data_IF_483706462609
#
_entry.id   IF_483706462609
#
_cell.length_a   1.000
_cell.length_b   1.000
_cell.length_c   1.000
_cell.angle_alpha   90.00
_cell.angle_beta   90.00
_cell.angle_gamma   90.00
#
_symmetry.space_group_name_H-M   'P 1'
#
loop_
_entity.id
_entity.type
_entity.pdbx_description
1 polymer ?
#
# COMPACT_ATOMS: atom_id res chain seq x y z
N UNK A 1 0.04 39.78 -12.58
CA UNK A 1 0.10 38.21 -12.94
C UNK A 1 -1.62 38.32 -12.76
N UNK A 2 -2.13 37.72 -14.07
CA UNK A 2 -3.49 38.08 -14.74
C UNK A 2 -4.25 37.06 -13.61
N UNK A 3 -6.01 37.25 -13.36
CA UNK A 3 -6.47 36.52 -12.92
C UNK A 3 -7.23 34.97 -12.82
N UNK A 4 -7.15 34.59 -14.37
CA UNK A 4 -7.09 34.06 -14.90
C UNK A 4 -5.84 33.23 -15.02
N UNK A 5 -4.98 33.29 -15.07
CA UNK A 5 -3.60 32.55 -15.12
C UNK A 5 -3.33 32.63 -13.44
N UNK A 6 -4.02 32.89 -12.74
CA UNK A 6 -3.66 32.33 -11.33
C UNK A 6 -5.14 31.32 -10.73
N UNK A 7 -5.94 31.55 -11.25
CA UNK A 7 -7.49 30.37 -11.48
C UNK A 7 -7.00 28.98 -12.09
N UNK A 8 -6.35 29.59 -13.91
CA UNK A 8 -5.74 28.23 -14.21
C UNK A 8 -4.84 27.12 -13.44
N UNK A 9 -3.87 27.94 -12.86
CA UNK A 9 -2.49 27.22 -11.98
C UNK A 9 -3.14 26.80 -10.97
N UNK A 10 -4.07 27.09 -10.39
CA UNK A 10 -4.91 26.39 -8.96
C UNK A 10 -5.52 25.12 -8.98
N UNK A 11 -6.41 25.23 -10.79
CA UNK A 11 -6.97 24.51 -11.21
C UNK A 11 -6.36 23.12 -11.65
N UNK A 12 -5.17 23.33 -12.60
CA UNK A 12 -4.14 22.40 -12.62
C UNK A 12 -3.50 21.68 -11.70
N UNK A 13 -3.22 22.18 -10.84
CA UNK A 13 -2.30 21.68 -9.66
C UNK A 13 -3.32 20.92 -7.99
N UNK A 14 -4.73 21.32 -8.12
CA UNK A 14 -5.62 20.70 -7.65
C UNK A 14 -6.04 19.37 -8.50
N UNK A 15 -6.52 20.10 -9.36
CA UNK A 15 -6.01 18.32 -10.60
C UNK A 15 -5.26 17.19 -10.64
N UNK A 16 -3.95 17.25 -10.19
CA UNK A 16 -2.74 16.81 -10.47
C UNK A 16 -2.94 16.36 -9.09
N UNK A 17 -3.16 16.97 -8.18
CA UNK A 17 -3.35 16.90 -6.78
C UNK A 17 -4.07 15.28 -6.69
N UNK A 18 -5.38 15.68 -6.99
CA UNK A 18 -6.35 14.95 -7.01
C UNK A 18 -6.25 13.26 -7.82
N UNK A 19 -5.23 13.54 -9.22
CA UNK A 19 -4.81 12.17 -9.87
C UNK A 19 -4.00 11.90 -8.89
N UNK A 20 -2.87 12.05 -8.32
CA UNK A 20 -2.43 11.54 -7.44
C UNK A 20 -2.72 11.12 -6.20
N UNK A 21 -3.78 11.70 -5.69
CA UNK A 21 -4.58 11.32 -4.70
C UNK A 21 -5.53 9.68 -4.83
N UNK A 22 -5.93 9.85 -6.01
CA UNK A 22 -6.37 8.88 -6.65
C UNK A 22 -5.54 7.48 -6.87
N UNK A 23 -4.66 8.22 -7.33
CA UNK A 23 -3.42 6.84 -8.05
C UNK A 23 -2.90 6.63 -6.51
N UNK A 24 -2.42 6.99 -6.09
CA UNK A 24 -2.04 6.65 -4.60
C UNK A 24 -3.01 5.35 -3.77
N UNK A 25 -4.65 6.14 -3.68
CA UNK A 25 -5.74 5.32 -3.16
C UNK A 25 -5.99 3.85 -3.72
N UNK A 26 -5.61 3.75 -5.01
CA UNK A 26 -5.85 2.98 -5.92
C UNK A 26 -4.57 1.63 -5.46
N UNK A 27 -3.26 2.01 -5.49
CA UNK A 27 -1.91 1.48 -5.70
C UNK A 27 -1.91 0.83 -4.41
N UNK A 28 -1.24 -0.50 -4.55
CA UNK A 28 -0.78 -1.60 -4.17
C UNK A 28 0.48 -1.12 -2.81
N UNK A 29 1.31 -0.09 -3.50
CA UNK A 29 2.81 0.50 -2.87
C UNK A 29 2.93 1.17 -1.98
N UNK A 30 1.98 1.12 -0.84
CA UNK A 30 1.88 2.14 0.11
C UNK A 30 2.83 2.00 1.43
N UNK A 31 3.42 0.96 1.24
CA UNK A 31 4.54 0.12 2.24
C UNK A 31 4.76 -0.93 1.24
N UNK A 32 6.51 -1.14 1.28
CA UNK A 32 6.95 -1.93 1.05
C UNK A 32 7.85 -2.72 1.83
N UNK A 33 8.55 -4.09 1.71
CA UNK A 33 9.10 -4.50 2.85
C UNK A 33 9.91 -5.76 2.45
N UNK A 34 10.42 -6.28 3.12
CA UNK A 34 10.87 -7.98 3.63
C UNK A 34 10.87 -8.69 4.27
N UNK A 35 10.34 -9.82 4.09
CA UNK A 35 9.88 -10.91 4.91
C UNK A 35 10.83 -12.36 4.69
N UNK A 36 11.05 -12.62 5.67
CA UNK A 36 12.41 -14.06 5.78
C UNK A 36 11.47 -14.87 5.75
N UNK A 37 10.92 -16.29 5.31
CA UNK A 37 10.71 -16.91 5.44
C UNK A 37 11.15 -18.63 5.09
N UNK A 38 11.33 -19.66 5.94
CA UNK A 38 11.89 -20.86 5.84
C UNK A 38 12.00 -21.43 4.31
N UNK A 39 13.44 -21.58 3.90
CA UNK A 39 13.50 -22.46 2.87
C UNK A 39 12.46 -23.54 2.73
N UNK A 40 11.77 -23.95 1.55
CA UNK A 40 10.76 -25.27 1.79
C UNK A 40 12.09 -26.43 1.01
N UNK A 41 11.98 -27.76 1.43
CA UNK A 41 12.52 -28.74 1.30
C UNK A 41 12.51 -28.90 -0.13
N UNK A 42 13.50 -29.54 -0.68
CA UNK A 42 13.07 -29.88 -2.19
C UNK A 42 12.54 -31.23 -2.22
N UNK A 43 12.22 -31.19 -2.65
CA UNK A 43 10.99 -32.76 -3.31
C UNK A 43 11.03 -32.97 -4.68
N UNK A 44 11.36 -34.32 -5.31
CA UNK A 44 11.53 -34.55 -6.49
C UNK A 44 12.76 -33.73 -7.36
N UNK A 45 11.53 -32.82 -8.82
CA UNK A 45 12.01 -32.09 -10.13
C UNK A 45 12.67 -30.78 -9.15
N UNK A 46 12.41 -30.10 -8.06
CA UNK A 46 12.78 -28.88 -7.09
C UNK A 46 14.53 -29.01 -7.42
N UNK A 47 15.31 -30.10 -7.86
CA UNK A 47 16.61 -30.12 -7.64
C UNK A 47 17.42 -29.16 -8.35
N UNK A 48 16.49 -28.81 -10.22
CA UNK A 48 17.22 -27.92 -10.57
C UNK A 48 17.68 -26.42 -10.63
N UNK A 49 16.81 -25.79 -9.48
CA UNK A 49 17.03 -24.56 -8.92
C UNK A 49 17.96 -24.02 -7.70
N UNK A 50 19.34 -23.64 -7.93
CA UNK A 50 19.76 -23.84 -6.70
C UNK A 50 19.69 -22.59 -5.70
N UNK A 51 19.24 -22.86 -4.59
CA UNK A 51 18.87 -21.73 -3.42
C UNK A 51 17.59 -21.30 -2.92
N UNK A 52 16.77 -21.98 -3.73
CA UNK A 52 15.15 -21.98 -3.33
C UNK A 52 14.62 -23.19 -2.20
N UNK A 53 15.61 -24.16 -2.06
CA UNK A 53 15.12 -25.35 -1.22
C UNK A 53 15.78 -25.85 -0.40
N UNK A 54 15.88 -26.68 0.94
CA UNK A 54 16.63 -27.19 1.30
C UNK A 54 17.03 -28.46 0.69
N UNK A 55 18.52 -28.77 0.40
CA UNK A 55 18.70 -30.23 -0.16
C UNK A 55 19.37 -31.12 1.05
N UNK A 56 18.76 -32.28 1.57
CA UNK A 56 19.27 -33.04 2.18
C UNK A 56 20.63 -34.22 1.11
N UNK A 57 21.26 -34.65 1.89
CA UNK A 57 22.42 -35.45 1.08
C UNK A 57 21.71 -37.13 1.67
N UNK A 58 20.84 -38.00 0.70
CA UNK A 58 20.58 -39.13 0.72
C UNK A 58 21.85 -39.86 0.92
N UNK A 59 22.38 -40.52 1.12
CA UNK A 59 23.20 -41.35 1.72
C UNK A 59 21.95 -42.89 1.66
N UNK A 60 21.90 -43.69 0.38
CA UNK A 60 20.87 -44.48 0.79
C UNK A 60 19.43 -44.55 0.64
N UNK A 61 18.86 -45.48 0.36
CA UNK A 61 17.35 -45.62 0.63
C UNK A 61 16.93 -46.76 1.17
N UNK A 62 17.39 -46.65 2.34
CA UNK A 62 16.96 -47.98 3.20
C UNK A 62 16.89 -48.08 4.42
N UNK A 63 17.22 -46.99 5.40
CA UNK A 63 17.04 -46.69 6.46
C UNK A 63 16.09 -45.68 6.55
N UNK A 64 15.31 -46.35 7.42
CA UNK A 64 13.86 -45.64 7.77
C UNK A 64 13.87 -44.68 8.79
N UNK A 65 15.46 -44.49 9.83
CA UNK A 65 15.60 -43.97 11.06
C UNK A 65 16.77 -42.64 10.37
N UNK A 66 17.16 -42.47 9.49
CA UNK A 66 18.55 -41.80 9.16
C UNK A 66 17.64 -40.08 9.69
N UNK A 67 18.82 -39.53 11.00
CA UNK A 67 18.66 -38.38 11.16
C UNK A 67 19.02 -37.30 10.22
N UNK A 68 18.42 -36.54 9.14
CA UNK A 68 18.47 -35.27 8.51
C UNK A 68 19.42 -34.32 8.58
N UNK A 69 20.61 -34.40 8.09
CA UNK A 69 21.33 -33.20 8.76
C UNK A 69 21.07 -32.27 7.72
N UNK A 70 20.87 -31.13 7.94
CA UNK A 70 21.35 -30.10 7.23
C UNK A 70 22.36 -29.14 7.20
N UNK A 71 23.21 -28.71 6.39
CA UNK A 71 24.21 -28.00 6.68
C UNK A 71 23.92 -26.69 5.93
N UNK A 72 22.89 -26.14 5.64
CA UNK A 72 22.75 -24.61 6.25
C UNK A 72 22.39 -24.42 7.27
N UNK A 73 23.29 -23.12 7.90
CA UNK A 73 23.52 -22.68 9.18
C UNK A 73 22.99 -20.94 8.98
N UNK A 74 22.13 -21.07 10.28
CA UNK A 74 21.76 -19.47 10.02
C UNK A 74 21.21 -18.71 9.50
N UNK A 75 21.20 -17.50 8.84
CA UNK A 75 20.68 -17.29 7.64
C UNK A 75 20.12 -17.94 6.36
N UNK A 76 21.15 -18.67 5.83
CA UNK A 76 21.04 -19.49 4.72
C UNK A 76 19.83 -20.16 4.99
N UNK A 77 19.00 -20.68 5.76
CA UNK A 77 17.64 -21.33 5.67
C UNK A 77 16.48 -20.14 5.31
N UNK A 78 16.84 -19.36 5.42
CA UNK A 78 15.88 -17.98 4.90
C UNK A 78 15.59 -17.61 3.32
N UNK A 79 15.01 -17.28 2.63
CA UNK A 79 14.50 -16.55 1.68
C UNK A 79 13.73 -15.54 2.14
N UNK A 80 14.35 -14.28 1.69
CA UNK A 80 13.70 -12.81 1.76
C UNK A 80 12.86 -12.85 0.51
N UNK A 81 11.39 -12.75 0.94
CA UNK A 81 10.17 -11.87 0.12
C UNK A 81 10.00 -10.54 0.32
N UNK A 82 10.25 -10.38 -1.24
CA UNK A 82 9.44 -8.66 -1.10
C UNK A 82 8.28 -9.07 -1.07
N UNK A 83 7.53 -7.79 -0.29
CA UNK A 83 5.84 -7.69 -0.45
C UNK A 83 5.55 -6.15 -0.62
N UNK A 84 4.69 -5.93 -1.23
CA UNK A 84 3.88 -4.25 -1.30
C UNK A 84 2.57 -4.57 -0.61
N UNK A 85 2.36 -3.12 0.33
CA UNK A 85 0.74 -3.41 0.55
C UNK A 85 0.33 -1.90 0.52
N UNK A 86 -0.89 -2.21 0.12
CA UNK A 86 -1.85 -1.16 0.09
C UNK A 86 -3.31 -1.02 0.92
N UNK A 87 -3.73 -0.05 0.80
CA UNK A 87 -5.41 -0.59 1.47
C UNK A 87 -6.31 -1.37 1.32
N UNK A 88 -6.23 -2.11 -0.16
CA UNK A 88 -6.81 -3.16 -0.69
C UNK A 88 -6.29 -4.22 -0.63
N UNK A 89 -5.48 -4.64 -1.42
CA UNK A 89 -4.44 -5.80 -1.28
C UNK A 89 -2.98 -5.48 -0.80
N UNK A 90 -2.32 -6.52 -0.10
CA UNK A 90 -1.34 -6.87 0.01
C UNK A 90 -0.59 -8.23 -0.76
N UNK A 91 0.16 -8.21 -1.29
CA UNK A 91 0.86 -8.96 -2.12
C UNK A 91 2.34 -9.09 -2.08
N UNK A 92 2.49 -10.59 -2.07
CA UNK A 92 3.80 -11.05 -1.62
C UNK A 92 4.63 -11.43 -2.71
N UNK A 93 6.13 -11.60 -3.28
CA UNK A 93 7.31 -12.30 -4.16
C UNK A 93 6.72 -13.63 -3.64
N UNK A 94 6.43 -14.81 -4.99
CA UNK A 94 6.23 -16.33 -4.66
C UNK A 94 7.77 -16.79 -4.48
N UNK A 95 7.81 -18.18 -4.10
CA UNK A 95 9.43 -19.02 -4.06
C UNK A 95 9.94 -18.47 -4.94
N UNK A 96 9.14 -19.47 -6.64
CA UNK A 96 9.83 -19.61 -7.49
C UNK A 96 10.42 -18.46 -8.64
N UNK A 97 10.16 -17.20 -7.84
CA UNK A 97 10.33 -16.17 -8.88
C UNK A 97 9.15 -15.81 -10.04
N UNK A 98 8.10 -16.67 -10.50
CA UNK A 98 7.13 -16.78 -11.15
C UNK A 98 6.15 -15.98 -10.99
N UNK A 99 5.99 -15.03 -10.33
CA UNK A 99 4.80 -14.27 -10.32
C UNK A 99 4.66 -13.46 -8.61
N UNK A 100 3.62 -13.21 -8.35
CA UNK A 100 3.21 -12.40 -6.94
C UNK A 100 1.83 -13.13 -6.66
N UNK A 101 1.74 -13.09 -5.25
CA UNK A 101 0.39 -13.78 -4.50
C UNK A 101 -0.36 -12.65 -3.93
N UNK A 102 -1.06 -12.06 -4.15
CA UNK A 102 -1.97 -10.71 -3.10
C UNK A 102 -2.85 -11.84 -2.67
N UNK A 103 -3.01 -11.29 -1.47
CA UNK A 103 -4.39 -11.41 -0.29
C UNK A 103 -5.38 -10.05 -0.04
N UNK A 104 -6.49 -9.83 0.04
CA UNK A 104 -6.70 -9.04 0.84
C UNK A 104 -6.40 -8.30 1.98
N UNK A 105 -6.07 -7.03 2.03
CA UNK A 105 -5.76 -6.39 3.52
C UNK A 105 -6.65 -6.66 4.95
N UNK A 106 -7.73 -6.43 4.06
CA UNK A 106 -8.85 -6.92 5.13
C UNK A 106 -8.83 -7.92 6.16
N UNK A 107 -8.47 -9.05 5.35
CA UNK A 107 -7.89 -10.57 5.60
C UNK A 107 -7.22 -10.61 6.30
N UNK A 108 -5.88 -9.73 6.41
CA UNK A 108 -4.78 -9.79 7.36
C UNK A 108 -5.21 -9.05 8.44
N UNK A 109 -6.48 -7.80 8.31
CA UNK A 109 -6.53 -7.43 9.87
C UNK A 109 -7.15 -8.03 10.77
N UNK A 110 -6.77 -7.75 12.01
CA UNK A 110 -7.56 -9.10 13.28
C UNK A 110 -9.14 -8.38 13.41
N UNK A 111 -9.58 -8.91 13.74
CA UNK A 111 -11.27 -8.41 13.62
C UNK A 111 -11.38 -8.02 14.84
N UNK A 112 -10.85 -7.37 15.68
CA UNK A 112 -11.35 -6.47 16.42
C UNK A 112 -10.58 -5.24 16.01
N UNK A 113 -9.91 -4.96 15.28
CA UNK A 113 -9.31 -3.48 14.84
C UNK A 113 -9.67 -3.24 13.52
N UNK A 114 -10.62 -4.44 12.72
CA UNK A 114 -11.12 -3.88 11.21
C UNK A 114 -12.29 -2.81 11.35
N UNK A 115 -12.80 -2.40 12.29
CA UNK A 115 -13.25 -1.06 13.13
C UNK A 115 -12.03 0.21 11.99
N UNK A 116 -11.14 0.27 12.77
CA UNK A 116 -10.25 1.45 12.85
C UNK A 116 -9.68 1.26 11.03
N UNK A 117 -9.38 0.31 10.66
CA UNK A 117 -9.36 -0.13 9.22
C UNK A 117 -10.36 0.65 8.10
N UNK A 118 -11.94 0.65 8.60
CA UNK A 118 -13.05 0.85 8.00
C UNK A 118 -12.96 2.81 7.78
N UNK A 119 -12.52 3.32 9.20
CA UNK A 119 -12.43 4.60 9.75
C UNK A 119 -11.32 5.05 8.67
N UNK A 120 -10.29 4.70 8.38
CA UNK A 120 -9.28 5.01 7.56
C UNK A 120 -9.88 5.26 6.19
N UNK A 121 -10.53 3.95 5.45
CA UNK A 121 -10.98 4.08 4.31
C UNK A 121 -12.06 5.35 3.84
N UNK A 122 -12.70 5.37 4.94
CA UNK A 122 -13.95 6.79 5.25
C UNK A 122 -13.48 7.67 4.81
N UNK A 123 -12.10 7.95 5.72
CA UNK A 123 -11.27 9.33 5.99
C UNK A 123 -10.99 9.19 4.79
N UNK A 124 -10.23 8.49 3.91
CA UNK A 124 -9.45 8.79 2.17
C UNK A 124 -10.87 9.10 1.40
N UNK A 125 -11.72 8.33 1.23
CA UNK A 125 -12.84 8.68 0.50
C UNK A 125 -13.36 10.13 0.28
N UNK A 126 -13.42 10.23 1.96
CA UNK A 126 -13.99 11.56 2.30
C UNK A 126 -12.74 12.44 1.63
N UNK A 127 -11.75 12.70 1.95
CA UNK A 127 -10.91 14.22 1.66
C UNK A 127 -10.91 13.90 -0.18
N UNK A 128 -10.49 12.29 -0.33
CA UNK A 128 -10.74 12.32 -2.15
C UNK A 128 -12.07 13.48 -2.88
N UNK A 129 -13.61 13.01 -2.17
CA UNK A 129 -14.14 13.56 -2.39
C UNK A 129 -14.41 15.14 -2.44
N UNK A 130 -13.75 15.38 -0.94
CA UNK A 130 -13.82 16.90 -1.07
C UNK A 130 -12.89 17.64 -2.29
N UNK A 131 -11.65 17.13 -1.93
CA UNK A 131 -10.78 17.54 -3.33
C UNK A 131 -11.49 17.73 -4.58
N UNK A 132 -12.38 16.41 -4.65
CA UNK A 132 -13.31 16.67 -5.92
C UNK A 132 -14.35 17.39 -6.31
N UNK A 133 -14.91 17.74 -4.91
CA UNK A 133 -15.65 19.34 -5.09
C UNK A 133 -15.15 20.51 -4.94
N UNK A 134 -13.91 20.41 -4.52
CA UNK A 134 -12.60 21.75 -4.93
C UNK A 134 -12.55 21.83 -6.36
N UNK A 135 -12.05 21.15 -7.04
CA UNK A 135 -11.62 21.04 -8.18
C UNK A 135 -13.06 21.11 -9.49
N UNK A 136 -14.41 21.03 -8.82
CA UNK A 136 -15.26 21.20 -9.53
C UNK A 136 -15.82 22.31 -9.27
N UNK A 137 -15.65 23.20 -8.29
CA UNK A 137 -16.01 24.58 -7.96
C UNK A 137 -15.00 25.27 -8.48
N UNK A 138 -13.69 25.40 -8.58
CA UNK A 138 -12.68 26.00 -9.56
C UNK A 138 -13.21 25.45 -11.19
N UNK A 139 -13.40 24.39 -11.71
CA UNK A 139 -13.53 24.21 -12.98
C UNK A 139 -15.10 25.24 -13.38
N UNK A 140 -16.03 24.90 -12.47
CA UNK A 140 -16.79 26.31 -12.75
C UNK A 140 -16.36 27.79 -12.88
N UNK A 141 -15.53 27.94 -12.25
CA UNK A 141 -15.13 29.54 -12.05
C UNK A 141 -14.56 29.55 -12.82
N UNK A 142 -13.72 28.54 -13.66
CA UNK A 142 -13.30 28.88 -15.05
C UNK A 142 -13.81 28.48 -16.55
N UNK A 143 -15.22 27.39 -16.61
CA UNK A 143 -15.80 27.93 -17.99
C UNK A 143 -17.03 28.89 -17.70
N UNK A 144 -17.23 28.94 -16.56
CA UNK A 144 -18.72 30.27 -16.82
C UNK A 144 -18.03 31.17 -16.42
N UNK A 145 -18.15 32.61 -17.26
CA UNK A 145 -17.64 33.65 -17.32
C UNK A 145 -18.62 34.37 -15.63
N UNK A 146 -18.66 34.46 -14.44
CA UNK A 146 -19.42 34.69 -13.07
C UNK A 146 -19.17 36.13 -13.20
N UNK A 147 -20.16 36.31 -12.86
CA UNK A 147 -20.05 38.09 -12.21
C UNK A 147 -18.77 37.97 -10.90
N UNK A 148 -17.92 38.77 -10.97
CA UNK A 148 -16.67 39.26 -10.19
C UNK A 148 -17.21 38.64 -8.86
N UNK A 149 -18.68 39.39 -8.36
CA UNK A 149 -18.93 39.10 -6.79
C UNK A 149 -19.22 37.38 -6.81
N UNK A 150 -19.73 36.81 -7.73
CA UNK A 150 -19.90 35.26 -7.47
C UNK A 150 -19.05 34.43 -7.85
N UNK A 151 -17.61 34.81 -8.61
CA UNK A 151 -16.71 34.34 -8.59
C UNK A 151 -15.59 34.38 -7.52
N UNK A 152 -15.70 35.11 -6.77
CA UNK A 152 -14.92 35.61 -5.48
C UNK A 152 -15.52 34.61 -4.04
N UNK A 153 -17.10 34.11 -4.15
CA UNK A 153 -17.77 33.22 -3.29
C UNK A 153 -17.30 32.02 -3.68
N UNK A 154 -17.32 31.59 -5.26
CA UNK A 154 -16.80 30.12 -5.55
C UNK A 154 -15.56 29.93 -5.09
N UNK A 155 -14.87 30.68 -5.30
CA UNK A 155 -13.28 30.46 -5.16
C UNK A 155 -12.69 30.49 -3.35
N UNK A 156 -13.97 31.03 -2.68
CA UNK A 156 -13.68 30.82 -1.37
C UNK A 156 -14.25 29.58 -0.74
N UNK A 157 -15.24 29.33 -1.15
CA UNK A 157 -16.12 27.58 -1.20
C UNK A 157 -14.38 26.95 -1.65
N UNK A 158 -14.28 27.14 -2.57
CA UNK A 158 -13.27 25.99 -3.37
C UNK A 158 -12.13 26.07 -2.58
N UNK A 159 -11.80 26.99 -1.94
CA UNK A 159 -10.32 26.84 -1.31
C UNK A 159 -10.79 26.13 0.44
N UNK A 160 -12.05 26.28 0.82
CA UNK A 160 -12.23 25.85 2.24
C UNK A 160 -12.26 24.25 2.03
N UNK A 161 -12.81 23.97 0.97
CA UNK A 161 -13.32 22.29 0.44
C UNK A 161 -11.33 21.73 0.31
N UNK A 162 -10.61 22.44 -0.26
CA UNK A 162 -9.39 21.81 -0.50
C UNK A 162 -8.45 21.86 0.44
N UNK A 163 -8.67 23.19 1.46
CA UNK A 163 -7.68 23.07 2.94
C UNK A 163 -8.01 21.69 3.79
N UNK A 164 -9.86 21.94 3.80
CA UNK A 164 -10.68 20.74 4.68
C UNK A 164 -9.43 19.32 3.69
N UNK A 165 -9.54 19.30 2.33
CA UNK A 165 -9.35 17.60 2.16
C UNK A 165 -8.05 17.90 2.39
N UNK A 166 -6.88 18.82 2.19
CA UNK A 166 -5.71 18.25 2.39
C UNK A 166 -5.67 18.03 4.51
N UNK A 167 -6.20 18.67 4.75
CA UNK A 167 -6.13 18.23 6.76
C UNK A 167 -6.39 16.91 6.50
N UNK A 168 -7.77 16.14 6.31
CA UNK A 168 -8.10 15.31 6.52
C UNK A 168 -7.08 13.88 5.57
N UNK A 169 -6.24 14.69 4.81
CA UNK A 169 -5.61 13.70 3.73
C UNK A 169 -4.31 13.59 4.66
N UNK A 170 -3.96 13.97 5.71
CA UNK A 170 -3.06 14.17 6.56
C UNK A 170 -3.09 13.19 7.74
N UNK A 171 -4.73 13.55 7.87
CA UNK A 171 -4.72 12.49 9.09
C UNK A 171 -5.21 11.34 8.78
N UNK A 172 -6.02 10.59 6.96
CA UNK A 172 -6.01 9.47 6.66
C UNK A 172 -4.44 9.18 6.72
N UNK A 173 -3.62 9.74 5.63
CA UNK A 173 -2.46 8.89 6.12
C UNK A 173 -2.09 8.30 7.21
N UNK A 174 -1.97 9.13 8.51
CA UNK A 174 -1.02 8.44 9.76
C UNK A 174 -2.49 7.50 9.98
N UNK A 175 -3.83 7.67 9.79
CA UNK A 175 -4.44 6.53 10.39
C UNK A 175 -4.38 4.99 9.56
N UNK A 176 -3.71 5.00 8.31
CA UNK A 176 -3.46 4.23 7.61
C UNK A 176 -2.29 3.64 7.79
N UNK A 177 -0.86 4.40 8.34
CA UNK A 177 -0.06 3.94 8.75
C UNK A 177 -0.32 3.11 10.39
N UNK A 178 -0.97 3.93 11.29
CA UNK A 178 -1.01 3.35 12.58
C UNK A 178 -1.97 2.22 12.28
N UNK A 179 -2.56 1.89 11.48
CA UNK A 179 -3.71 0.53 10.95
C UNK A 179 -2.63 -0.08 10.81
N UNK A 180 -1.65 0.02 9.29
CA UNK A 180 -0.47 -1.13 9.33
C UNK A 180 0.18 -1.68 10.13
N UNK A 181 0.51 -0.46 10.94
CA UNK A 181 1.99 -1.38 12.59
C UNK A 181 0.80 -2.22 13.07
N UNK A 182 -0.32 -2.03 13.66
CA UNK A 182 -1.06 -3.08 14.14
C UNK A 182 -1.34 -4.22 13.87
N UNK A 183 -1.40 -3.93 12.12
CA UNK A 183 -1.84 -5.42 11.87
C UNK A 183 -0.27 -5.72 11.31
N UNK A 184 0.70 -5.27 11.65
CA UNK A 184 2.14 -6.10 11.66
C UNK A 184 2.41 -6.61 12.99
N UNK A 185 1.86 -5.78 13.76
CA UNK A 185 2.28 -5.96 15.66
C UNK A 185 1.30 -7.64 15.93
N UNK A 186 -0.37 -7.30 15.24
CA UNK A 186 -1.20 -8.32 15.54
C UNK A 186 -1.88 -9.58 14.44
N UNK A 187 -1.07 -9.23 13.62
CA UNK A 187 -1.68 -9.59 12.28
C UNK A 187 -1.06 -10.88 12.67
N UNK A 188 -1.20 -11.92 11.51
CA UNK A 188 -1.22 -13.67 11.42
C UNK A 188 0.60 -13.85 10.98
N UNK A 189 1.22 -14.40 11.97
CA UNK A 189 2.49 -14.97 11.82
C UNK A 189 2.68 -15.49 10.00
N UNK A 190 2.02 -15.55 9.69
CA UNK A 190 2.35 -15.85 7.99
C UNK A 190 2.37 -14.85 7.36
N UNK A 191 2.00 -13.81 7.72
CA UNK A 191 2.08 -12.22 6.99
C UNK A 191 2.99 -11.11 7.54
N UNK A 192 3.33 -11.71 8.84
CA UNK A 192 4.21 -10.83 9.35
C UNK A 192 5.75 -10.18 8.53
N UNK A 193 6.22 -8.88 8.56
CA UNK A 193 7.04 -9.11 7.88
C UNK A 193 8.29 -8.18 9.11
N UNK A 194 9.67 -8.14 8.48
CA UNK A 194 10.69 -8.34 9.35
C UNK A 194 10.91 -6.73 9.71
N UNK A 195 11.04 -5.85 8.22
CA UNK A 195 10.88 -5.33 7.88
C UNK A 195 10.47 -4.07 6.60
N UNK A 196 10.31 -3.22 6.93
CA UNK A 196 9.23 -3.05 6.25
C UNK A 196 9.48 -0.69 5.66
N UNK A 197 9.08 -0.57 4.97
CA UNK A 197 9.13 1.09 4.26
C UNK A 197 8.35 1.55 4.17
N UNK A 198 7.79 2.61 3.67
CA UNK A 198 6.88 3.43 2.86
C UNK A 198 7.32 3.74 1.34
N UNK A 199 6.09 2.92 0.89
CA UNK A 199 6.48 2.64 -0.94
C UNK A 199 5.97 4.01 -1.34
N UNK A 200 6.24 4.07 -2.62
CA UNK A 200 6.42 5.23 -3.48
C UNK A 200 4.87 6.14 -3.51
N UNK A 201 3.87 5.66 -3.54
CA UNK A 201 2.49 6.01 -3.55
C UNK A 201 2.41 6.56 -2.11
N UNK A 202 2.64 6.76 -0.89
CA UNK A 202 2.92 6.85 0.06
C UNK A 202 3.46 8.50 0.47
N UNK A 203 4.48 8.97 -0.69
CA UNK A 203 5.16 9.55 -0.60
C UNK A 203 4.81 10.68 -1.44
#
# INVERSE_FOLDING_TARGET
>A
MDRRRRATVALTLNFLSLLFSITAFSSSYWCEGVRKVPKPFCTGKDREKPGFCIRFNNSDSNASNVVQYTWETGDDKFIERHFHAGIWYSCEENISGDGERCRSFITLTPPADRGVLWLSIVAEVLYITLLLTGVSLMSVEVCYYTSVIDGLKLNAFAAIFTVLSGLLGMVAHMMYTTVFQMTVNLGPEDWRPQNWDYGWSYW
#
